data_IF_335060477460
#
_entry.id   IF_335060477460
#
_cell.length_a   1.000
_cell.length_b   1.000
_cell.length_c   1.000
_cell.angle_alpha   90.00
_cell.angle_beta   90.00
_cell.angle_gamma   90.00
#
_symmetry.space_group_name_H-M   'P 1'
#
loop_
_entity.id
_entity.type
_entity.pdbx_description
1 polymer ?
#
# COMPACT_ATOMS: atom_id res chain seq x y z
N UNK A 1 35.51 57.77 -23.34
CA UNK A 1 35.32 57.05 -22.09
C UNK A 1 34.14 55.71 -22.62
N UNK A 2 34.86 54.46 -22.53
CA UNK A 2 34.34 53.25 -23.15
C UNK A 2 33.67 52.83 -21.67
N UNK A 3 32.49 52.63 -22.01
CA UNK A 3 31.75 51.04 -21.36
C UNK A 3 31.86 50.08 -21.37
N UNK A 4 32.34 49.31 -20.44
CA UNK A 4 33.07 48.08 -20.49
C UNK A 4 32.06 47.26 -19.90
N UNK A 5 31.23 46.16 -20.71
CA UNK A 5 29.79 45.54 -20.50
C UNK A 5 30.60 44.49 -20.04
N UNK A 6 30.69 43.76 -18.88
CA UNK A 6 31.24 42.51 -17.94
C UNK A 6 29.81 42.01 -17.88
N UNK A 7 30.13 40.97 -19.19
CA UNK A 7 29.13 39.20 -19.40
C UNK A 7 29.16 38.57 -18.30
N UNK A 8 28.62 38.74 -17.44
CA UNK A 8 28.37 37.40 -16.33
C UNK A 8 27.81 36.03 -16.85
N UNK A 9 29.06 35.35 -17.23
CA UNK A 9 28.92 33.84 -17.84
C UNK A 9 28.33 33.36 -16.34
N UNK A 10 26.93 32.99 -15.98
CA UNK A 10 26.42 32.03 -15.21
C UNK A 10 27.13 30.47 -15.71
N UNK A 11 27.98 30.18 -14.88
CA UNK A 11 28.36 28.87 -15.05
C UNK A 11 27.34 27.95 -14.54
N UNK A 12 27.35 26.57 -15.80
CA UNK A 12 26.17 25.90 -15.67
C UNK A 12 26.66 25.28 -14.43
N UNK A 13 25.87 24.28 -13.56
CA UNK A 13 26.27 23.41 -12.47
C UNK A 13 27.06 22.27 -12.48
N UNK A 14 28.29 21.98 -12.46
CA UNK A 14 28.95 20.90 -12.99
C UNK A 14 28.43 19.56 -12.37
N UNK A 15 27.92 18.75 -13.07
CA UNK A 15 27.60 17.37 -13.15
C UNK A 15 28.52 16.70 -11.77
N UNK A 16 28.48 16.64 -10.35
CA UNK A 16 28.95 15.94 -9.72
C UNK A 16 29.01 14.40 -10.13
N UNK A 17 29.82 14.01 -10.96
CA UNK A 17 30.14 12.81 -10.63
C UNK A 17 30.15 11.96 -9.37
N UNK A 18 28.99 10.70 -9.46
CA UNK A 18 29.19 10.01 -7.84
C UNK A 18 30.41 9.04 -8.23
N UNK A 19 31.52 8.87 -7.22
CA UNK A 19 32.53 7.99 -7.24
C UNK A 19 32.11 6.54 -7.46
N UNK A 20 32.46 5.41 -8.21
CA UNK A 20 31.90 4.47 -8.67
C UNK A 20 31.91 3.38 -7.58
N UNK A 21 32.52 3.54 -6.22
CA UNK A 21 32.44 2.79 -5.30
C UNK A 21 31.37 3.35 -4.14
N UNK A 22 30.40 4.29 -4.30
CA UNK A 22 29.55 4.77 -3.54
C UNK A 22 28.09 4.64 -4.52
N UNK A 23 27.73 4.73 -5.53
CA UNK A 23 26.95 4.55 -6.98
C UNK A 23 26.28 2.95 -6.22
N UNK A 24 24.98 3.10 -6.26
CA UNK A 24 23.77 1.62 -6.31
C UNK A 24 22.85 2.24 -7.85
N UNK A 25 23.52 1.13 -8.96
CA UNK A 25 22.55 1.36 -10.25
C UNK A 25 21.21 0.12 -10.02
N UNK A 26 20.32 0.23 -10.62
CA UNK A 26 19.45 -0.60 -10.88
C UNK A 26 18.72 -0.25 -12.50
N UNK A 27 18.43 -0.84 -13.38
CA UNK A 27 17.49 -0.72 -14.96
C UNK A 27 16.16 -1.00 -13.63
N UNK A 28 14.81 -0.03 -13.88
CA UNK A 28 13.71 -0.26 -13.74
C UNK A 28 12.74 -0.66 -15.12
N UNK A 29 12.77 -1.84 -14.80
CA UNK A 29 11.47 -2.61 -15.85
C UNK A 29 9.85 -2.54 -15.38
N UNK A 30 8.98 -2.75 -16.03
CA UNK A 30 7.63 -2.56 -15.68
C UNK A 30 6.99 -3.45 -17.14
N UNK A 31 5.70 -4.17 -16.32
CA UNK A 31 4.83 -5.12 -17.32
C UNK A 31 4.09 -3.57 -18.34
N UNK A 32 4.07 -3.99 -18.81
CA UNK A 32 2.61 -2.86 -19.63
C UNK A 32 1.30 -3.93 -20.76
N UNK A 33 0.70 -3.17 -20.14
CA UNK A 33 -0.38 -3.84 -21.38
C UNK A 33 -0.10 -4.28 -22.68
N UNK A 34 -0.35 -5.60 -23.44
CA UNK A 34 -0.42 -5.94 -24.71
C UNK A 34 1.39 -6.51 -24.49
N UNK A 35 1.92 -6.08 -23.49
CA UNK A 35 4.00 -6.66 -24.11
C UNK A 35 3.99 -8.25 -23.17
N UNK A 36 4.32 -9.17 -23.84
CA UNK A 36 4.64 -10.09 -23.26
C UNK A 36 5.74 -10.31 -22.18
N UNK A 37 6.48 -9.63 -22.11
CA UNK A 37 7.50 -9.41 -20.77
C UNK A 37 7.89 -7.76 -20.61
N UNK A 38 8.15 -7.33 -19.65
CA UNK A 38 8.57 -6.78 -18.70
C UNK A 38 9.71 -5.94 -19.36
N UNK A 39 9.28 -4.32 -19.62
CA UNK A 39 10.29 -3.63 -20.31
C UNK A 39 11.41 -2.49 -19.73
N UNK A 40 12.38 -2.49 -20.11
CA UNK A 40 12.98 -1.54 -19.58
C UNK A 40 12.59 0.49 -19.43
N UNK A 41 12.19 0.86 -18.45
CA UNK A 41 11.28 1.72 -18.25
C UNK A 41 12.69 2.89 -18.03
N UNK A 42 13.40 3.10 -17.09
CA UNK A 42 14.46 3.77 -17.38
C UNK A 42 15.55 3.22 -15.82
N UNK A 43 16.54 4.17 -15.78
CA UNK A 43 17.63 3.98 -14.88
C UNK A 43 17.43 4.65 -13.29
N UNK A 44 17.71 3.91 -12.73
CA UNK A 44 17.43 4.47 -11.22
C UNK A 44 18.73 4.44 -10.75
N UNK A 45 19.55 5.65 -10.26
CA UNK A 45 21.12 5.93 -9.26
C UNK A 45 20.86 6.51 -7.83
N UNK A 46 21.24 5.84 -7.16
CA UNK A 46 21.72 6.32 -5.59
C UNK A 46 23.21 6.22 -5.55
N UNK A 47 23.30 7.61 -4.61
CA UNK A 47 24.34 7.75 -3.99
C UNK A 47 24.23 7.32 -2.27
N UNK A 48 24.60 6.24 -2.43
CA UNK A 48 24.18 5.43 -0.89
C UNK A 48 24.71 6.62 0.49
N UNK A 49 25.89 7.20 0.26
CA UNK A 49 26.32 7.77 1.03
C UNK A 49 25.91 8.99 1.04
N UNK A 50 25.33 10.08 0.30
CA UNK A 50 24.63 11.04 0.08
C UNK A 50 22.92 10.94 0.40
N UNK A 51 22.40 9.92 0.30
CA UNK A 51 21.42 9.37 0.04
C UNK A 51 20.51 10.47 -0.81
N UNK A 52 21.25 10.36 -2.26
CA UNK A 52 20.89 11.59 -2.72
C UNK A 52 20.26 10.23 -3.90
N UNK A 53 18.74 10.02 -4.56
CA UNK A 53 18.74 9.09 -5.57
C UNK A 53 18.26 9.87 -6.95
N UNK A 54 18.44 9.48 -8.19
CA UNK A 54 18.21 9.85 -9.15
C UNK A 54 17.22 9.01 -10.56
N UNK A 55 16.51 9.47 -10.88
CA UNK A 55 15.96 8.96 -12.16
C UNK A 55 15.46 9.09 -13.18
N UNK A 56 15.86 8.58 -14.44
CA UNK A 56 15.61 8.83 -15.95
C UNK A 56 14.93 7.78 -16.81
N UNK A 57 14.14 8.36 -17.40
CA UNK A 57 12.94 7.55 -18.37
C UNK A 57 14.02 7.09 -19.45
N UNK A 58 14.66 5.76 -20.37
CA UNK A 58 15.23 5.62 -21.05
C UNK A 58 14.43 5.98 -22.14
N UNK A 59 15.41 6.67 -23.29
CA UNK A 59 14.68 7.55 -24.48
C UNK A 59 13.87 6.43 -25.21
N UNK A 60 14.07 5.32 -25.69
CA UNK A 60 13.33 4.23 -26.05
C UNK A 60 12.04 3.95 -25.66
N UNK A 61 12.17 4.18 -24.74
CA UNK A 61 10.61 3.92 -23.44
C UNK A 61 9.75 4.90 -23.66
N UNK A 62 10.29 6.05 -23.65
CA UNK A 62 9.59 7.72 -24.19
C UNK A 62 8.91 7.47 -25.13
N UNK A 63 9.10 6.70 -26.28
CA UNK A 63 9.20 7.02 -27.63
C UNK A 63 8.38 6.12 -27.86
N UNK A 64 7.94 5.00 -27.08
CA UNK A 64 6.81 3.90 -27.03
C UNK A 64 5.28 4.44 -27.04
N UNK A 65 4.63 4.16 -28.00
CA UNK A 65 3.03 4.25 -27.96
C UNK A 65 2.13 3.57 -26.39
N UNK A 66 2.59 2.41 -26.20
CA UNK A 66 2.05 2.55 -24.89
C UNK A 66 2.93 2.59 -23.51
N UNK A 67 3.91 3.55 -23.68
CA UNK A 67 4.86 3.62 -22.49
C UNK A 67 3.76 4.78 -21.79
N UNK A 68 3.62 4.48 -20.00
CA UNK A 68 3.55 5.13 -19.14
C UNK A 68 4.45 5.49 -17.94
N UNK A 69 3.75 6.43 -17.36
CA UNK A 69 4.51 7.22 -16.46
C UNK A 69 4.33 5.92 -15.35
N UNK A 70 5.65 5.46 -14.39
CA UNK A 70 5.59 4.89 -13.43
C UNK A 70 4.47 5.81 -12.39
N UNK A 71 5.06 6.88 -11.76
CA UNK A 71 4.49 7.40 -10.72
C UNK A 71 4.12 9.09 -12.09
N UNK A 72 2.97 9.20 -12.56
CA UNK A 72 2.61 10.38 -13.51
C UNK A 72 2.88 11.76 -12.67
N UNK A 73 2.98 11.77 -11.12
CA UNK A 73 3.02 13.00 -10.22
C UNK A 73 4.47 12.98 -10.14
N UNK A 74 5.00 12.31 -9.65
CA UNK A 74 6.65 13.10 -9.00
C UNK A 74 7.58 12.33 -10.10
N UNK A 75 6.80 11.28 -11.28
CA UNK A 75 8.08 11.37 -12.26
C UNK A 75 7.32 11.02 -13.75
N UNK A 76 6.69 12.21 -13.80
CA UNK A 76 6.24 12.30 -15.22
C UNK A 76 6.58 11.86 -16.39
N UNK A 77 5.94 11.21 -17.62
CA UNK A 77 7.34 10.56 -18.70
C UNK A 77 7.97 11.50 -19.21
N UNK A 78 8.70 11.72 -19.36
CA UNK A 78 9.77 13.13 -19.76
C UNK A 78 11.02 12.14 -19.73
N UNK A 79 11.84 12.83 -20.94
CA UNK A 79 13.51 12.71 -20.95
C UNK A 79 14.14 13.32 -20.00
N UNK A 80 13.75 14.26 -18.68
CA UNK A 80 14.09 14.57 -17.97
C UNK A 80 14.66 13.83 -16.89
N UNK A 81 15.87 13.76 -16.35
CA UNK A 81 16.15 13.48 -14.46
C UNK A 81 15.60 14.07 -13.37
N UNK A 82 15.21 12.93 -12.88
CA UNK A 82 14.05 13.08 -11.29
C UNK A 82 15.52 12.97 -10.24
N UNK A 83 15.23 13.68 -9.52
CA UNK A 83 16.36 13.90 -7.97
C UNK A 83 15.58 13.61 -7.07
N UNK A 84 15.80 12.78 -5.45
CA UNK A 84 14.82 12.74 -5.00
C UNK A 84 16.24 12.41 -3.62
N UNK A 85 15.96 13.33 -2.62
CA UNK A 85 16.68 13.45 -0.74
C UNK A 85 15.52 12.43 0.20
N UNK A 86 14.44 12.38 -0.66
CA UNK A 86 13.42 11.72 0.67
C UNK A 86 14.08 10.29 0.73
N UNK A 87 13.55 9.72 1.53
CA UNK A 87 13.61 8.18 1.85
C UNK A 87 14.93 8.01 1.51
N UNK A 88 16.08 8.41 2.12
CA UNK A 88 17.29 8.15 1.87
C UNK A 88 17.84 8.13 0.24
N UNK A 89 16.97 9.23 -0.90
CA UNK A 89 17.06 8.67 -2.02
C UNK A 89 16.29 7.94 -2.99
N UNK A 90 15.24 6.71 -2.29
CA UNK A 90 14.54 6.18 -2.96
C UNK A 90 12.95 6.86 -2.87
N UNK A 91 12.53 7.00 -4.48
CA UNK A 91 11.53 7.18 -4.99
C UNK A 91 10.26 6.28 -4.12
N UNK A 92 9.30 7.16 -4.13
CA UNK A 92 8.05 6.35 -3.46
C UNK A 92 7.47 5.29 -3.93
N UNK A 93 7.43 5.17 -5.17
CA UNK A 93 7.06 4.57 -6.30
C UNK A 93 8.10 3.52 -5.79
N UNK A 94 9.15 3.53 -6.42
CA UNK A 94 10.07 2.19 -5.97
C UNK A 94 10.52 1.76 -4.58
N UNK A 95 9.70 2.78 -3.61
CA UNK A 95 9.95 2.18 -2.09
C UNK A 95 8.64 0.98 -2.02
N UNK A 96 7.43 1.24 -2.83
CA UNK A 96 6.03 0.71 -2.45
C UNK A 96 6.28 -0.96 -3.06
N UNK A 97 7.24 -1.11 -3.63
CA UNK A 97 8.07 -2.73 -3.79
C UNK A 97 9.00 -3.26 -3.08
N UNK A 98 9.37 -2.45 -2.21
CA UNK A 98 10.30 -2.96 -0.56
C UNK A 98 9.53 -3.66 0.33
N UNK A 99 10.03 -4.62 0.59
CA UNK A 99 9.19 -5.21 2.43
C UNK A 99 9.18 -3.84 3.32
N UNK A 100 7.98 -4.26 3.89
CA UNK A 100 7.83 -3.69 5.36
C UNK A 100 8.07 -4.44 6.55
N UNK A 101 8.05 -4.32 7.66
CA UNK A 101 8.16 -4.46 8.95
C UNK A 101 8.19 -6.21 8.60
N UNK A 102 7.11 -6.93 8.46
CA UNK A 102 7.17 -8.46 8.63
C UNK A 102 8.20 -8.76 7.42
N UNK A 103 7.91 -8.36 6.49
CA UNK A 103 8.60 -8.85 4.88
C UNK A 103 10.26 -8.60 5.34
N UNK A 104 10.49 -7.27 5.85
CA UNK A 104 11.78 -7.65 6.41
C UNK A 104 12.32 -8.46 7.48
N UNK A 105 11.89 -8.16 8.64
CA UNK A 105 11.92 -9.66 9.47
C UNK A 105 11.79 -10.87 9.03
N UNK A 106 11.04 -11.60 7.66
CA UNK A 106 11.06 -12.78 7.53
C UNK A 106 12.38 -12.80 6.81
N UNK A 107 12.53 -12.28 5.95
CA UNK A 107 13.82 -11.91 4.67
C UNK A 107 15.39 -12.31 5.59
N UNK A 108 15.20 -11.37 6.90
CA UNK A 108 16.65 -11.66 7.81
C UNK A 108 16.64 -12.88 8.78
N UNK A 109 15.33 -13.59 8.46
CA UNK A 109 15.46 -14.61 8.87
C UNK A 109 15.81 -16.02 8.25
N UNK A 110 15.04 -15.66 7.12
CA UNK A 110 15.77 -16.65 5.74
C UNK A 110 17.44 -16.75 5.61
N UNK A 111 18.28 -15.28 5.34
CA UNK A 111 19.19 -15.46 5.25
C UNK A 111 20.36 -15.73 6.33
N UNK A 112 19.40 -15.96 7.56
CA UNK A 112 20.39 -15.99 8.69
C UNK A 112 21.36 -14.97 9.38
N UNK A 113 20.68 -13.78 9.29
CA UNK A 113 21.41 -11.84 9.40
C UNK A 113 20.37 -12.06 10.30
N UNK A 114 20.66 -10.95 11.17
CA UNK A 114 20.10 -10.03 12.69
C UNK A 114 19.14 -8.93 11.53
N UNK A 115 18.20 -8.97 12.09
CA UNK A 115 17.14 -7.86 11.73
C UNK A 115 17.27 -6.34 11.70
N UNK A 116 17.33 -5.97 10.97
CA UNK A 116 18.06 -4.57 10.44
C UNK A 116 19.12 -4.46 10.06
N UNK A 117 19.67 -5.59 9.60
CA UNK A 117 21.30 -5.79 8.75
C UNK A 117 21.12 -4.75 7.43
N UNK A 118 19.93 -5.42 6.75
CA UNK A 118 19.85 -4.40 5.17
C UNK A 118 19.10 -2.89 5.50
N UNK A 119 20.32 -2.48 4.47
CA UNK A 119 19.28 -1.03 4.29
C UNK A 119 18.50 -0.51 3.05
N UNK A 120 17.53 -0.04 2.83
CA UNK A 120 16.84 -0.05 2.28
C UNK A 120 16.62 -0.10 0.61
N UNK A 121 17.43 0.12 0.24
CA UNK A 121 18.17 -0.46 -1.02
C UNK A 121 18.70 -1.38 -1.62
N UNK A 122 19.14 -2.40 -0.21
CA UNK A 122 19.54 -2.97 -0.64
C UNK A 122 18.69 -3.85 -0.93
N UNK A 123 17.34 -3.94 0.13
CA UNK A 123 15.81 -4.66 -0.47
C UNK A 123 15.65 -5.32 -1.96
N UNK A 124 15.95 -3.60 -2.65
CA UNK A 124 15.67 -3.86 -3.99
C UNK A 124 16.15 -5.42 -5.07
N UNK A 125 17.33 -5.61 -4.66
CA UNK A 125 17.92 -6.95 -5.31
C UNK A 125 17.41 -7.95 -4.40
N UNK A 126 16.43 -7.91 -3.08
CA UNK A 126 15.84 -8.89 -2.72
C UNK A 126 14.31 -9.52 -2.73
N UNK A 127 14.01 -8.86 -3.43
CA UNK A 127 12.23 -8.82 -3.53
C UNK A 127 12.35 -10.28 -4.68
N UNK A 128 11.16 -10.41 -5.00
CA UNK A 128 10.51 -10.54 -5.79
C UNK A 128 9.37 -10.70 -6.94
N UNK A 129 9.07 -11.21 -7.85
CA UNK A 129 8.01 -11.09 -8.92
C UNK A 129 6.54 -11.10 -7.82
N UNK A 130 6.92 -11.26 -6.65
CA UNK A 130 5.29 -11.70 -6.13
C UNK A 130 5.07 -9.79 -5.12
N UNK A 131 6.16 -9.10 -5.25
CA UNK A 131 5.84 -7.66 -4.81
C UNK A 131 4.35 -7.62 -5.77
N UNK A 132 4.54 -6.26 -4.81
CA UNK A 132 2.97 -5.51 -5.33
C UNK A 132 3.41 -4.73 -6.69
N UNK A 133 2.16 -4.44 -7.28
CA UNK A 133 2.39 -3.90 -8.97
C UNK A 133 3.28 -4.89 -9.94
N UNK A 134 3.67 -3.84 -10.93
CA UNK A 134 4.68 -4.39 -12.24
C UNK A 134 5.73 -4.20 -12.38
N UNK A 135 6.52 -3.47 -11.11
CA UNK A 135 7.43 -3.26 -10.98
C UNK A 135 8.57 -4.31 -11.22
N UNK A 136 9.80 -4.72 -11.59
CA UNK A 136 10.91 -5.19 -11.14
C UNK A 136 12.37 -4.47 -11.38
N UNK A 137 13.58 -5.31 -11.52
CA UNK A 137 14.52 -4.36 -11.17
C UNK A 137 15.60 -5.46 -11.90
N UNK A 138 16.89 -4.72 -12.71
CA UNK A 138 18.24 -5.41 -13.09
C UNK A 138 19.05 -4.74 -13.75
N UNK A 139 20.24 -5.70 -13.24
CA UNK A 139 21.49 -4.65 -13.43
C UNK A 139 22.06 -4.37 -14.70
N UNK A 140 21.46 -4.60 -15.70
CA UNK A 140 21.73 -4.26 -17.22
C UNK A 140 20.00 -4.51 -17.81
N UNK A 141 20.10 -3.73 -19.03
CA UNK A 141 18.58 -3.17 -19.60
C UNK A 141 17.91 -4.77 -20.30
N UNK A 142 18.71 -5.42 -20.50
CA UNK A 142 17.89 -6.39 -21.52
C UNK A 142 16.97 -7.28 -20.85
N UNK A 143 17.26 -7.81 -19.52
CA UNK A 143 16.07 -8.77 -18.87
C UNK A 143 16.40 -8.08 -17.21
N UNK A 144 14.82 -8.41 -16.22
CA UNK A 144 14.92 -7.64 -15.10
C UNK A 144 15.96 -9.08 -14.18
N UNK A 145 16.53 -8.97 -13.28
CA UNK A 145 17.12 -10.25 -12.35
C UNK A 145 16.34 -10.16 -11.24
N UNK A 146 15.09 -9.62 -11.23
CA UNK A 146 14.05 -9.88 -10.10
C UNK A 146 13.49 -11.35 -10.04
N UNK A 147 13.75 -12.35 -9.09
CA UNK A 147 13.25 -13.45 -9.59
C UNK A 147 11.72 -13.87 -9.51
N UNK A 148 11.49 -15.28 -10.16
CA UNK A 148 10.10 -15.32 -10.02
C UNK A 148 9.93 -16.28 -9.14
N UNK A 149 9.25 -16.15 -8.74
CA UNK A 149 8.44 -17.11 -7.28
C UNK A 149 7.25 -17.96 -7.34
N UNK A 150 7.32 -19.15 -7.21
CA UNK A 150 5.96 -20.10 -7.44
C UNK A 150 5.02 -19.76 -6.24
N UNK A 151 3.66 -19.12 -6.35
CA UNK A 151 3.01 -19.10 -5.36
C UNK A 151 2.58 -20.64 -4.72
N UNK A 152 2.55 -20.01 -3.33
CA UNK A 152 2.08 -21.13 -2.39
C UNK A 152 0.67 -22.52 -2.68
N UNK A 153 0.47 -23.04 -2.46
CA UNK A 153 -0.54 -23.89 -2.60
C UNK A 153 -1.28 -24.19 -1.89
N UNK A 154 -2.97 -24.09 -2.17
CA UNK A 154 -3.73 -24.06 -0.78
C UNK A 154 -3.53 -25.07 0.19
N UNK A 155 -3.05 -26.13 0.23
CA UNK A 155 -2.78 -27.29 0.67
C UNK A 155 -1.29 -26.96 1.72
N UNK A 156 -0.50 -26.16 0.67
CA UNK A 156 1.11 -25.56 1.49
C UNK A 156 0.50 -25.08 2.72
N UNK A 157 -0.41 -24.12 2.75
CA UNK A 157 -1.58 -22.92 4.08
C UNK A 157 -1.39 -24.02 5.16
N UNK A 158 -1.95 -25.08 5.66
CA UNK A 158 -1.66 -25.80 6.36
C UNK A 158 -0.48 -25.96 7.73
N UNK A 159 0.61 -25.98 6.76
CA UNK A 159 2.16 -26.11 7.32
C UNK A 159 2.06 -24.62 7.93
N UNK A 160 1.56 -23.68 6.86
CA UNK A 160 2.27 -22.39 7.48
C UNK A 160 1.21 -21.87 9.05
N UNK A 161 0.29 -22.37 8.66
CA UNK A 161 -0.93 -22.30 9.68
C UNK A 161 -0.49 -23.10 11.36
N UNK A 162 0.64 -24.26 11.15
CA UNK A 162 0.46 -24.77 12.35
C UNK A 162 1.56 -24.18 12.71
N UNK A 163 2.68 -22.91 12.50
CA UNK A 163 3.92 -22.79 12.59
C UNK A 163 3.81 -21.72 12.82
N UNK A 164 3.10 -20.66 12.61
CA UNK A 164 3.11 -18.89 12.48
C UNK A 164 3.60 -18.63 13.82
N UNK A 165 2.73 -19.20 14.83
CA UNK A 165 3.18 -18.88 16.42
C UNK A 165 4.67 -18.62 16.27
N UNK A 166 5.39 -19.81 15.92
CA UNK A 166 6.83 -19.83 15.89
C UNK A 166 7.77 -18.49 15.48
N UNK A 167 6.89 -18.13 14.52
CA UNK A 167 7.58 -16.52 13.50
C UNK A 167 7.11 -15.38 14.73
N UNK A 168 5.94 -15.43 14.93
CA UNK A 168 5.94 -14.56 16.08
C UNK A 168 6.28 -13.91 17.27
N UNK A 169 6.81 -15.55 17.73
CA UNK A 169 7.52 -15.37 19.22
C UNK A 169 9.45 -15.64 18.71
N UNK A 170 9.61 -15.08 17.65
CA UNK A 170 10.82 -14.82 17.23
C UNK A 170 11.69 -16.10 17.14
N UNK A 171 11.24 -17.60 17.44
CA UNK A 171 11.60 -19.02 17.19
C UNK A 171 12.16 -19.09 15.49
N UNK A 172 13.16 -20.39 16.11
CA UNK A 172 13.67 -21.23 14.54
C UNK A 172 12.41 -21.59 14.24
N UNK A 173 12.37 -20.88 12.63
CA UNK A 173 11.20 -21.72 11.32
C UNK A 173 12.07 -22.82 10.45
N UNK A 174 11.63 -23.63 10.09
CA UNK A 174 11.68 -24.59 9.17
C UNK A 174 12.01 -23.84 7.71
N UNK A 175 13.27 -24.61 7.36
CA UNK A 175 13.47 -24.09 5.92
C UNK A 175 12.70 -23.35 4.79
N UNK A 176 11.96 -24.82 4.88
CA UNK A 176 10.65 -24.94 3.68
C UNK A 176 9.55 -24.05 4.18
N UNK A 177 9.34 -23.89 5.69
CA UNK A 177 7.98 -22.53 6.12
C UNK A 177 8.83 -21.35 5.57
N UNK A 178 9.94 -20.61 5.92
CA UNK A 178 10.62 -19.47 5.58
C UNK A 178 10.73 -18.90 3.54
N UNK A 179 10.63 -20.35 3.40
CA UNK A 179 10.50 -20.09 1.47
C UNK A 179 9.05 -19.52 1.25
N UNK A 180 8.04 -20.57 2.54
CA UNK A 180 6.60 -20.07 1.73
C UNK A 180 6.03 -18.60 2.22
N UNK A 181 6.53 -17.90 3.83
CA UNK A 181 6.28 -17.01 4.35
C UNK A 181 7.04 -15.73 3.02
N UNK A 182 8.26 -15.85 2.77
CA UNK A 182 9.40 -15.51 2.06
C UNK A 182 7.88 -14.66 0.86
N UNK A 183 7.09 -15.57 0.38
CA UNK A 183 6.45 -15.40 -0.67
C UNK A 183 5.75 -13.83 -0.58
N UNK A 184 5.36 -13.47 0.83
CA UNK A 184 4.43 -12.13 1.19
C UNK A 184 5.01 -10.92 1.47
N UNK A 185 6.78 -11.49 1.70
CA UNK A 185 7.28 -10.52 1.97
C UNK A 185 7.01 -9.40 1.52
N UNK A 186 6.87 -8.64 0.43
CA UNK A 186 6.87 -7.18 -0.62
C UNK A 186 5.48 -6.85 -0.58
N UNK A 187 4.47 -7.83 0.32
CA UNK A 187 3.06 -7.23 -0.02
C UNK A 187 2.51 -6.28 0.95
N UNK A 188 2.96 -5.16 2.00
CA UNK A 188 3.20 -4.85 2.96
C UNK A 188 1.93 -4.88 4.46
N UNK A 189 2.47 -4.42 5.22
CA UNK A 189 1.53 -4.81 6.70
C UNK A 189 2.75 -5.36 7.20
N UNK A 190 2.09 -5.46 8.59
CA UNK A 190 3.07 -5.90 9.95
C UNK A 190 2.60 -7.45 10.19
N UNK A 191 1.03 -7.85 9.47
CA UNK A 191 0.55 -9.39 9.83
C UNK A 191 1.14 -10.38 8.98
N UNK A 192 1.47 -11.39 9.76
CA UNK A 192 1.88 -12.76 9.19
C UNK A 192 0.61 -12.73 7.59
N UNK A 193 1.40 -12.65 6.22
CA UNK A 193 0.91 -13.48 5.57
C UNK A 193 1.79 -13.90 4.31
N UNK A 194 1.34 -14.77 3.05
CA UNK A 194 1.61 -15.05 2.16
C UNK A 194 0.91 -15.39 1.14
N UNK A 195 1.26 -15.13 -0.57
CA UNK A 195 1.16 -15.28 -1.28
C UNK A 195 0.31 -16.99 -2.20
N UNK A 196 -0.64 -17.02 -2.11
CA UNK A 196 -1.34 -18.31 -2.33
C UNK A 196 -1.70 -18.54 -4.16
N UNK A 197 -2.20 -19.42 -4.75
CA UNK A 197 -2.67 -19.71 -5.99
C UNK A 197 -4.01 -20.50 -5.58
N UNK A 198 -5.28 -20.29 -5.62
CA UNK A 198 -6.76 -20.86 -6.27
C UNK A 198 -7.16 -20.75 -7.20
N UNK A 199 -7.51 -21.51 -7.89
CA UNK A 199 -8.31 -21.77 -9.41
C UNK A 199 -7.35 -20.69 -10.51
N UNK A 200 -6.15 -20.99 -10.91
CA UNK A 200 -5.53 -19.85 -11.22
C UNK A 200 -5.06 -18.90 -10.79
N UNK A 201 -5.51 -17.93 -10.17
CA UNK A 201 -5.86 -16.48 -9.58
C UNK A 201 -4.78 -16.14 -8.07
N UNK A 202 -4.09 -15.60 -8.14
CA UNK A 202 -3.34 -15.11 -7.22
C UNK A 202 -4.50 -14.62 -5.71
N UNK A 203 -4.33 -14.72 -4.53
CA UNK A 203 -4.56 -14.71 -3.46
C UNK A 203 -3.32 -13.48 -2.41
N UNK A 204 -3.86 -13.19 -1.44
CA UNK A 204 -3.12 -12.89 0.04
C UNK A 204 -3.67 -13.84 1.33
N UNK A 205 -3.18 -14.43 1.67
CA UNK A 205 -3.27 -15.29 2.95
C UNK A 205 -2.76 -14.47 3.72
N UNK A 206 -3.82 -14.29 4.98
CA UNK A 206 -3.58 -13.41 6.32
C UNK A 206 -3.85 -14.67 7.23
N UNK A 207 -3.15 -14.29 8.40
CA UNK A 207 -3.06 -15.85 9.17
C UNK A 207 -3.36 -15.37 10.79
N UNK A 208 -4.11 -15.73 11.62
CA UNK A 208 -3.98 -15.46 12.75
C UNK A 208 -2.99 -16.14 13.42
N UNK A 209 -2.53 -15.68 14.32
CA UNK A 209 -1.32 -15.61 15.65
C UNK A 209 -2.20 -16.01 16.64
N UNK A 210 -2.40 -17.12 17.63
CA UNK A 210 -2.84 -17.62 18.73
C UNK A 210 -2.38 -16.50 19.71
N UNK A 211 -1.20 -15.81 19.79
CA UNK A 211 -0.45 -14.64 20.32
C UNK A 211 -0.88 -12.92 20.62
N UNK A 212 -1.81 -12.73 19.45
CA UNK A 212 -2.54 -11.56 19.45
C UNK A 212 -3.75 -11.51 20.14
N UNK A 213 -3.76 -10.24 20.63
CA UNK A 213 -4.94 -9.91 21.51
C UNK A 213 -6.71 -10.39 21.44
N UNK A 214 -6.49 -9.92 19.96
CA UNK A 214 -7.94 -10.32 19.06
C UNK A 214 -7.32 -10.86 17.32
N UNK A 215 -8.51 -12.07 17.36
CA UNK A 215 -8.20 -12.53 16.18
C UNK A 215 -8.67 -11.88 14.46
N UNK A 216 -7.63 -11.03 14.08
CA UNK A 216 -8.02 -10.53 13.27
C UNK A 216 -8.67 -10.80 11.79
N UNK A 217 -7.99 -12.17 11.33
CA UNK A 217 -8.90 -12.68 10.27
C UNK A 217 -10.33 -12.79 10.10
N UNK A 218 -10.93 -13.26 10.80
CA UNK A 218 -12.49 -12.89 10.92
C UNK A 218 -13.15 -11.47 11.01
N UNK A 219 -12.52 -10.53 11.86
CA UNK A 219 -12.91 -9.15 11.89
C UNK A 219 -12.68 -8.42 10.30
N UNK A 220 -11.35 -8.77 9.74
CA UNK A 220 -10.82 -8.03 8.81
C UNK A 220 -11.91 -8.46 7.56
N UNK A 221 -12.58 -9.85 7.54
CA UNK A 221 -13.82 -10.29 6.28
C UNK A 221 -15.10 -9.73 6.59
N UNK A 222 -14.92 -9.71 7.78
CA UNK A 222 -16.73 -9.21 8.48
C UNK A 222 -16.72 -7.46 8.08
N UNK A 223 -15.57 -7.10 8.65
CA UNK A 223 -15.47 -5.27 7.48
C UNK A 223 -15.30 -5.21 6.37
N UNK A 224 -14.78 -5.73 6.06
CA UNK A 224 -14.49 -6.03 4.36
C UNK A 224 -16.02 -5.79 3.58
N UNK A 225 -16.77 -6.84 4.09
CA UNK A 225 -18.25 -7.52 3.43
C UNK A 225 -18.99 -6.37 4.33
N UNK A 226 -18.78 -5.46 5.45
CA UNK A 226 -19.67 -4.35 5.63
C UNK A 226 -19.15 -3.19 4.68
N UNK A 227 -18.06 -2.73 4.21
CA UNK A 227 -17.53 -1.83 3.35
C UNK A 227 -18.05 -2.31 2.08
N UNK A 228 -17.93 -3.67 1.39
CA UNK A 228 -18.40 -3.85 -0.06
C UNK A 228 -20.05 -3.81 0.39
N UNK A 229 -20.84 -3.43 1.18
CA UNK A 229 -21.94 -3.55 1.52
C UNK A 229 -22.29 -1.86 1.38
N UNK A 230 -21.30 -0.84 2.24
CA UNK A 230 -21.06 0.26 1.85
C UNK A 230 -21.43 0.84 0.70
N UNK A 231 -21.18 -0.24 -0.49
CA UNK A 231 -20.44 0.82 -1.68
C UNK A 231 -19.44 0.63 -2.21
N UNK A 232 -18.42 0.64 -1.49
CA UNK A 232 -16.68 0.50 -1.40
C UNK A 232 -16.27 -0.85 -2.29
N UNK A 233 -15.64 -0.39 -2.96
CA UNK A 233 -15.14 -1.33 -4.31
C UNK A 233 -13.48 -2.07 -3.40
N UNK A 234 -14.54 -3.58 -3.36
CA UNK A 234 -13.50 -4.33 -2.16
C UNK A 234 -13.44 -5.49 -3.26
N UNK A 235 -11.85 -6.42 -3.48
CA UNK A 235 -11.52 -7.27 -4.08
C UNK A 235 -12.44 -8.20 -3.62
N UNK A 236 -12.27 -9.80 -4.25
CA UNK A 236 -12.86 -11.27 -3.85
C UNK A 236 -12.51 -11.53 -2.52
N UNK A 237 -13.09 -11.49 -1.51
CA UNK A 237 -12.79 -11.93 -0.08
C UNK A 237 -13.17 -13.53 0.23
N UNK A 238 -12.28 -14.33 0.89
CA UNK A 238 -12.79 -15.36 1.37
C UNK A 238 -12.42 -15.82 2.85
N UNK A 239 -12.75 -16.60 4.30
CA UNK A 239 -12.56 -16.97 5.12
C UNK A 239 -12.32 -18.46 5.13
N UNK A 240 -11.26 -19.16 5.15
CA UNK A 240 -11.11 -20.63 5.50
C UNK A 240 -10.31 -20.72 6.74
N UNK A 241 -11.16 -22.36 6.98
CA UNK A 241 -10.83 -22.70 8.10
C UNK A 241 -9.69 -24.02 8.03
N UNK A 242 -8.22 -23.99 7.94
CA UNK A 242 -7.02 -24.54 7.53
C UNK A 242 -6.31 -25.06 9.38
N UNK A 243 -6.03 -26.37 9.26
CA UNK A 243 -5.73 -27.00 10.68
C UNK A 243 -6.13 -25.75 11.60
N UNK A 244 -7.53 -25.91 12.15
CA UNK A 244 -8.34 -25.15 13.13
C UNK A 244 -7.63 -23.83 13.01
N UNK A 245 -7.75 -22.71 12.30
CA UNK A 245 -7.16 -21.86 12.48
C UNK A 245 -7.55 -21.20 11.30
N UNK A 246 -8.36 -19.89 11.68
CA UNK A 246 -9.18 -18.96 10.11
C UNK A 246 -7.92 -18.32 9.58
N UNK A 247 -8.16 -18.71 8.52
CA UNK A 247 -7.20 -17.75 7.37
C UNK A 247 -8.21 -17.06 6.66
N UNK A 248 -7.76 -15.37 6.54
CA UNK A 248 -8.24 -14.63 5.65
C UNK A 248 -7.90 -14.61 4.39
N UNK A 249 -8.09 -14.54 3.55
CA UNK A 249 -8.42 -14.89 1.57
C UNK A 249 -8.41 -13.41 1.16
N UNK A 250 -7.57 -13.01 0.37
CA UNK A 250 -8.03 -11.72 -0.12
C UNK A 250 -7.41 -11.42 -1.89
N UNK A 251 -8.47 -11.76 -2.92
CA UNK A 251 -7.96 -11.94 -4.35
C UNK A 251 -6.82 -10.41 -4.38
N UNK A 252 -5.82 -10.64 -5.37
CA UNK A 252 -4.97 -9.77 -5.53
C UNK A 252 -5.59 -8.93 -6.89
N UNK A 253 -5.38 -7.92 -6.60
CA UNK A 253 -6.63 -6.71 -7.49
C UNK A 253 -5.52 -5.98 -8.20
N UNK A 254 -3.81 -6.28 -8.15
CA UNK A 254 -2.73 -5.89 -9.00
C UNK A 254 -2.20 -7.57 -10.01
N UNK A 255 -2.92 -8.35 -10.06
CA UNK A 255 -2.53 -9.07 -11.14
C UNK A 255 -4.31 -9.82 -11.72
N UNK A 256 -3.93 -10.05 -12.95
CA UNK A 256 -4.80 -10.47 -14.21
C UNK A 256 -4.39 -10.96 -15.21
N UNK A 257 -5.05 -12.12 -15.21
CA UNK A 257 -4.87 -13.52 -16.08
C UNK A 257 -3.46 -13.91 -15.94
N UNK A 258 -2.88 -13.48 -15.17
CA UNK A 258 -0.89 -14.05 -14.99
C UNK A 258 -0.14 -12.73 -15.37
N UNK A 259 -0.92 -11.36 -15.93
CA UNK A 259 -0.10 -10.09 -15.92
C UNK A 259 -0.14 -9.36 -14.16
N UNK A 260 0.91 -8.50 -13.88
CA UNK A 260 1.03 -7.57 -13.27
C UNK A 260 0.54 -6.33 -13.62
N UNK A 261 -0.25 -5.97 -13.50
CA UNK A 261 -0.78 -4.37 -13.01
C UNK A 261 0.05 -3.11 -12.28
N UNK A 262 -0.02 -2.32 -12.85
CA UNK A 262 0.88 -1.31 -12.44
C UNK A 262 0.56 -0.80 -11.14
N UNK A 263 1.01 -0.59 -10.14
CA UNK A 263 0.23 0.17 -8.71
C UNK A 263 1.03 1.13 -8.54
N UNK A 264 0.61 2.27 -7.76
CA UNK A 264 1.21 3.54 -6.94
C UNK A 264 0.36 3.63 -5.36
N UNK A 265 0.79 3.77 -4.56
CA UNK A 265 0.31 3.84 -3.14
C UNK A 265 0.25 5.33 -2.59
N UNK A 266 -0.88 5.78 -1.97
CA UNK A 266 -1.32 7.47 -1.78
C UNK A 266 0.76 7.58 -0.85
N UNK A 267 1.23 6.63 -0.79
CA UNK A 267 2.55 7.17 -0.36
C UNK A 267 3.40 8.31 -1.11
N UNK A 268 3.41 6.92 -1.60
CA UNK A 268 4.47 7.30 -3.09
C UNK A 268 3.56 8.60 -4.19
N UNK A 269 2.40 8.51 -4.02
CA UNK A 269 1.62 9.49 -4.66
C UNK A 269 2.15 11.48 -3.83
N UNK A 270 2.10 10.98 -2.53
CA UNK A 270 2.12 12.16 -1.86
C UNK A 270 3.59 13.16 -1.50
N UNK A 271 4.66 11.85 -1.46
CA UNK A 271 6.24 12.28 -2.10
C UNK A 271 6.57 12.80 -0.30
N UNK A 272 5.64 12.22 0.32
CA UNK A 272 6.45 12.23 1.86
C UNK A 272 7.77 11.41 2.10
N UNK A 273 8.46 11.69 3.22
CA UNK A 273 9.48 11.11 4.00
C UNK A 273 8.21 9.76 5.09
N UNK A 274 9.12 8.55 4.78
CA UNK A 274 8.46 8.27 6.11
C UNK A 274 8.18 8.34 7.19
N UNK A 275 8.80 9.32 7.50
CA UNK A 275 8.57 9.95 9.01
C UNK A 275 7.94 11.07 9.22
N UNK A 276 7.35 11.19 8.25
CA UNK A 276 6.33 12.45 7.49
C UNK A 276 4.69 11.76 7.25
N UNK A 277 4.46 10.48 7.28
CA UNK A 277 3.16 9.57 7.50
C UNK A 277 2.09 10.39 8.14
N UNK A 278 2.27 10.87 9.15
CA UNK A 278 1.15 12.43 10.08
C UNK A 278 0.64 13.13 9.40
N UNK A 279 1.56 13.49 8.05
CA UNK A 279 0.70 15.12 7.58
C UNK A 279 0.06 14.31 6.42
N UNK A 280 0.01 12.90 6.13
CA UNK A 280 -1.06 12.08 5.25
C UNK A 280 -2.02 12.89 5.21
N UNK A 281 -2.75 13.03 4.06
CA UNK A 281 -4.65 13.81 3.90
C UNK A 281 -5.12 13.04 3.32
N UNK A 282 -6.35 13.00 3.29
CA UNK A 282 -7.32 12.31 2.47
C UNK A 282 -7.53 13.71 1.46
N UNK A 283 -8.00 15.04 1.86
CA UNK A 283 -8.40 16.33 0.85
C UNK A 283 -7.19 16.39 -0.46
N UNK A 284 -5.65 15.76 0.37
CA UNK A 284 -5.10 16.33 -0.68
C UNK A 284 -4.17 15.14 -1.57
N UNK A 285 -5.12 13.84 -1.01
CA UNK A 285 -4.90 12.61 -1.99
C UNK A 285 -5.93 13.10 -3.41
N UNK A 286 -7.07 13.52 -2.53
CA UNK A 286 -8.49 13.84 -3.79
C UNK A 286 -7.68 14.63 -4.62
N UNK A 287 -6.93 15.77 -4.30
CA UNK A 287 -6.18 17.09 -5.09
C UNK A 287 -5.81 16.76 -5.96
N UNK A 288 -4.41 15.53 -5.30
CA UNK A 288 -3.36 14.89 -6.48
C UNK A 288 -3.94 14.20 -7.59
N UNK A 289 -5.64 13.23 -7.30
CA UNK A 289 -6.28 12.43 -8.15
C UNK A 289 -6.33 13.38 -9.31
N UNK A 290 -6.70 14.31 -9.57
CA UNK A 290 -7.52 15.34 -10.35
C UNK A 290 -6.14 15.26 -11.48
N UNK A 291 -4.75 15.40 -11.16
CA UNK A 291 -3.79 14.94 -12.34
C UNK A 291 -3.56 13.88 -13.26
N UNK A 292 -4.16 12.87 -12.81
CA UNK A 292 -3.70 11.78 -13.36
C UNK A 292 -5.04 10.89 -13.58
N UNK A 293 -5.98 10.42 -12.54
CA UNK A 293 -7.22 9.55 -12.43
C UNK A 293 -7.79 9.65 -13.89
N UNK A 294 -8.39 9.16 -14.95
CA UNK A 294 -8.87 8.82 -15.33
C UNK A 294 -11.00 9.36 -15.04
N UNK A 295 -11.34 8.66 -13.63
CA UNK A 295 -12.68 8.79 -13.72
C UNK A 295 -12.69 9.78 -12.66
N UNK A 296 -12.14 10.49 -12.26
CA UNK A 296 -11.87 11.48 -11.09
C UNK A 296 -13.02 11.91 -10.34
N UNK A 297 -14.50 11.84 -10.60
CA UNK A 297 -15.56 11.74 -9.66
C UNK A 297 -15.56 10.69 -9.04
N UNK A 298 -15.74 9.52 -9.75
CA UNK A 298 -15.89 8.13 -9.35
C UNK A 298 -15.48 8.02 -8.15
N UNK A 299 -14.00 7.94 -8.26
CA UNK A 299 -12.83 7.93 -7.42
C UNK A 299 -12.82 8.78 -6.64
N UNK A 300 -13.53 9.74 -6.63
CA UNK A 300 -13.32 11.05 -5.57
C UNK A 300 -14.66 10.33 -4.82
N UNK A 301 -16.02 10.18 -5.26
CA UNK A 301 -16.62 9.57 -4.05
C UNK A 301 -16.58 8.32 -3.62
N UNK A 302 -15.63 7.40 -3.79
CA UNK A 302 -15.36 6.14 -3.54
C UNK A 302 -14.20 6.62 -2.28
N UNK A 303 -12.79 7.53 -2.74
CA UNK A 303 -12.49 7.78 -1.46
C UNK A 303 -12.89 8.69 0.16
N UNK A 304 -14.19 9.52 -0.49
CA UNK A 304 -14.71 9.57 0.48
C UNK A 304 -15.52 8.72 1.50
N UNK A 305 -15.95 7.73 -0.04
CA UNK A 305 -16.96 6.99 1.26
C UNK A 305 -15.97 6.11 2.15
N UNK A 306 -14.37 5.91 1.19
CA UNK A 306 -14.03 4.71 2.27
C UNK A 306 -13.35 6.06 3.87
N UNK A 307 -13.07 7.30 3.43
CA UNK A 307 -12.92 7.87 4.84
C UNK A 307 -14.38 8.21 5.87
N UNK A 308 -15.30 8.01 4.86
CA UNK A 308 -16.73 7.79 6.41
C UNK A 308 -16.49 6.65 6.72
N UNK A 309 -16.30 5.41 6.14
CA UNK A 309 -16.21 4.06 6.51
C UNK A 309 -15.12 3.56 7.61
N UNK A 310 -13.88 4.34 7.20
CA UNK A 310 -12.92 4.04 8.77
C UNK A 310 -13.40 4.51 9.84
N UNK A 311 -14.27 6.03 9.60
CA UNK A 311 -14.53 6.43 10.93
C UNK A 311 -15.77 5.49 11.66
N UNK A 312 -16.47 5.36 11.01
CA UNK A 312 -17.18 4.28 11.64
C UNK A 312 -16.88 3.04 12.10
N UNK A 313 -15.95 2.27 11.49
CA UNK A 313 -15.29 1.34 12.30
C UNK A 313 -14.33 1.55 12.70
N UNK A 314 -13.51 2.92 13.11
CA UNK A 314 -12.31 2.94 13.44
C UNK A 314 -11.32 2.55 13.63
N UNK A 315 -10.93 2.77 11.98
CA UNK A 315 -9.85 2.14 11.47
C UNK A 315 -8.77 3.18 11.53
N UNK A 316 -8.05 3.11 12.76
CA UNK A 316 -7.34 4.46 13.27
C UNK A 316 -5.73 4.31 12.75
N UNK A 317 -5.62 2.78 12.13
CA UNK A 317 -4.44 2.89 11.27
C UNK A 317 -4.20 2.67 9.72
N UNK A 318 -5.58 3.65 9.00
CA UNK A 318 -5.66 3.85 8.16
C UNK A 318 -5.21 5.19 7.61
N UNK A 319 -3.35 4.73 7.25
CA UNK A 319 -2.08 5.37 6.83
C UNK A 319 -2.28 5.29 5.08
N UNK A 320 -1.07 6.14 4.30
CA UNK A 320 -1.20 6.32 2.72
C UNK A 320 -0.32 5.02 2.22
N UNK A 321 -0.06 3.92 3.12
CA UNK A 321 0.24 2.45 2.45
C UNK A 321 -1.02 1.99 2.16
N UNK A 322 -2.40 2.22 2.69
CA UNK A 322 -3.54 1.29 2.39
C UNK A 322 -4.66 1.99 1.98
N UNK A 323 -3.89 3.12 0.87
CA UNK A 323 -4.67 3.22 -0.47
C UNK A 323 -4.23 3.57 -1.58
N UNK A 324 -4.05 3.26 -2.51
CA UNK A 324 -3.47 2.95 -3.80
C UNK A 324 -4.41 3.07 -5.05
N UNK A 325 -3.82 3.18 -6.17
CA UNK A 325 -3.35 3.37 -7.59
C UNK A 325 -3.25 2.31 -8.58
N UNK A 326 -4.41 1.97 -9.06
CA UNK A 326 -4.25 0.70 -9.98
C UNK A 326 -4.02 0.73 -11.85
N UNK A 327 -3.46 0.80 -12.62
CA UNK A 327 -3.08 0.76 -14.00
C UNK A 327 -3.98 -0.79 -14.59
N UNK A 328 -5.09 -0.01 -15.34
CA UNK A 328 -5.37 -1.14 -16.12
C UNK A 328 -5.99 0.02 -17.20
N UNK A 329 -5.36 0.03 -18.48
CA UNK A 329 -6.18 0.57 -19.64
C UNK A 329 -5.79 2.27 -19.12
N UNK A 330 -5.87 2.78 -18.02
CA UNK A 330 -5.91 3.88 -17.23
C UNK A 330 -5.45 4.11 -15.81
N UNK A 331 -5.26 4.81 -14.94
CA UNK A 331 -5.30 5.25 -13.36
C UNK A 331 -7.02 5.21 -12.76
N UNK A 332 -7.07 4.07 -11.87
CA UNK A 332 -8.18 4.56 -10.58
C UNK A 332 -7.98 3.85 -9.62
N UNK A 333 -8.48 4.92 -8.58
CA UNK A 333 -7.95 3.83 -7.50
C UNK A 333 -8.42 2.78 -7.15
N UNK A 334 -7.15 2.19 -6.66
CA UNK A 334 -7.29 0.60 -6.42
C UNK A 334 -8.49 0.27 -5.12
N UNK A 335 -9.21 -0.94 -5.52
CA UNK A 335 -10.04 -1.37 -4.62
C UNK A 335 -9.39 -1.57 -3.54
N UNK A 336 -10.49 -1.50 -2.04
CA UNK A 336 -9.83 -1.49 -0.69
C UNK A 336 -9.11 -2.73 -0.04
N UNK A 337 -8.41 -2.51 0.87
CA UNK A 337 -7.68 -3.59 1.21
C UNK A 337 -7.16 -2.82 2.94
N UNK A 338 -7.08 -3.96 3.75
CA UNK A 338 -6.53 -3.59 5.27
C UNK A 338 -7.24 -2.86 5.99
N UNK A 339 -8.70 -2.75 5.40
CA UNK A 339 -9.78 -1.88 6.66
C UNK A 339 -9.90 -2.65 7.91
N UNK A 340 -9.35 -2.45 9.19
CA UNK A 340 -9.95 -2.97 10.53
C UNK A 340 -9.85 -2.15 11.27
N UNK A 341 -10.72 -2.76 12.38
CA UNK A 341 -11.01 -1.94 13.42
C UNK A 341 -9.74 -2.06 14.35
N UNK A 342 -9.17 -0.75 15.01
CA UNK A 342 -8.43 -0.87 16.31
C UNK A 342 -8.66 -0.69 17.37
N UNK A 343 -8.41 -1.64 18.55
CA UNK A 343 -9.18 -1.57 19.69
C UNK A 343 -8.62 -0.69 20.44
N UNK A 344 -9.18 0.43 21.15
CA UNK A 344 -8.84 1.23 22.12
C UNK A 344 -7.94 0.62 23.09
N UNK A 345 -6.66 0.83 23.11
CA UNK A 345 -5.94 0.55 24.48
C UNK A 345 -6.11 1.14 25.90
N UNK A 346 -7.56 2.16 25.49
CA UNK A 346 -8.11 3.05 26.77
C UNK A 346 -9.79 2.65 26.65
N UNK A 347 -9.98 3.01 28.10
CA UNK A 347 -12.01 3.46 27.63
C UNK A 347 -11.63 5.04 27.15
N UNK A 348 -12.29 4.26 25.68
CA UNK A 348 -12.13 5.98 24.48
C UNK A 348 -12.84 7.16 25.11
N UNK A 349 -12.01 8.40 24.76
CA UNK A 349 -12.75 9.40 25.00
C UNK A 349 -13.76 10.04 23.79
N UNK A 350 -14.66 9.93 23.94
CA UNK A 350 -15.99 10.65 23.23
C UNK A 350 -15.11 10.59 21.40
N UNK A 351 -14.12 11.21 21.31
CA UNK A 351 -13.26 11.62 19.97
C UNK A 351 -11.98 11.09 19.73
N UNK A 352 -11.51 10.51 18.93
CA UNK A 352 -10.69 10.08 18.40
C UNK A 352 -10.42 10.10 17.02
N UNK A 353 -8.89 9.51 16.06
CA UNK A 353 -8.27 10.34 15.31
C UNK A 353 -7.99 9.20 14.59
N UNK A 354 -8.33 9.47 12.70
CA UNK A 354 -7.50 8.08 12.09
C UNK A 354 -6.28 8.69 11.48
N UNK A 355 -5.08 8.06 11.08
CA UNK A 355 -3.92 8.26 10.62
C UNK A 355 -3.86 9.06 9.73
N UNK A 356 -4.65 9.09 8.97
CA UNK A 356 -4.94 10.64 7.81
C UNK A 356 -5.50 11.78 8.14
N UNK A 357 -5.25 13.05 7.89
CA UNK A 357 -6.13 13.87 7.94
C UNK A 357 -7.42 14.52 7.21
N UNK A 358 -8.46 14.40 7.94
CA UNK A 358 -9.91 14.10 6.86
C UNK A 358 -10.28 15.35 6.66
N UNK A 359 -9.98 16.95 7.43
CA UNK A 359 -10.35 17.99 7.31
C UNK A 359 -9.64 19.30 7.49
N UNK A 360 -10.64 20.05 8.09
CA UNK A 360 -9.97 21.49 8.54
C UNK A 360 -9.60 21.43 10.11
N UNK A 361 -9.99 20.36 10.56
CA UNK A 361 -9.86 19.92 11.89
C UNK A 361 -8.66 18.76 12.20
N UNK A 362 -7.49 18.94 10.90
CA UNK A 362 -6.75 17.33 10.57
C UNK A 362 -7.69 16.51 10.62
N UNK A 363 -6.51 15.23 11.70
CA UNK A 363 -7.39 13.89 11.80
C UNK A 363 -8.36 13.39 13.06
N UNK A 364 -9.02 14.34 13.05
CA UNK A 364 -10.29 14.44 14.30
C UNK A 364 -11.58 13.82 13.57
N UNK A 365 -12.23 12.56 14.20
CA UNK A 365 -12.81 11.68 13.62
C UNK A 365 -14.28 12.58 14.05
N UNK A 366 -15.14 13.70 13.45
CA UNK A 366 -16.34 14.18 13.53
C UNK A 366 -16.84 14.57 12.49
N UNK A 367 -18.24 14.52 12.55
CA UNK A 367 -18.83 15.13 11.22
C UNK A 367 -18.34 16.17 10.64
N UNK A 368 -18.50 16.99 11.55
CA UNK A 368 -17.93 18.82 11.27
C UNK A 368 -16.96 18.09 9.90
N UNK A 369 -15.66 17.52 11.27
CA UNK A 369 -14.34 17.21 9.86
C UNK A 369 -14.65 16.35 8.66
N UNK A 370 -15.14 15.67 8.65
CA UNK A 370 -15.67 14.91 7.50
C UNK A 370 -16.20 15.55 6.16
N UNK A 371 -17.00 16.23 6.89
CA UNK A 371 -18.20 17.64 5.90
C UNK A 371 -17.08 18.67 5.33
N UNK A 372 -16.33 19.32 6.44
CA UNK A 372 -15.37 20.44 6.42
C UNK A 372 -14.60 20.45 4.83
N UNK A 373 -14.06 19.47 4.35
CA UNK A 373 -13.55 19.58 2.84
C UNK A 373 -14.64 18.63 1.69
N UNK A 374 -15.36 18.75 1.63
CA UNK A 374 -16.53 17.33 1.05
C UNK A 374 -16.12 17.90 -0.46
N UNK A 375 -16.22 19.30 -0.68
CA UNK A 375 -15.74 20.11 -2.18
C UNK A 375 -14.77 19.60 -2.99
N UNK A 376 -13.66 19.37 -1.83
CA UNK A 376 -12.25 18.44 -2.81
C UNK A 376 -12.44 17.08 -3.02
N UNK A 377 -13.74 16.38 -2.69
CA UNK A 377 -14.03 14.88 -3.35
C UNK A 377 -15.21 15.41 -4.25
N UNK A 378 -15.34 16.28 -5.26
CA UNK A 378 -15.80 16.90 -5.99
C UNK A 378 -17.40 16.36 -5.45
N UNK A 379 -18.19 16.42 -4.31
CA UNK A 379 -19.20 16.50 -3.66
C UNK A 379 -19.80 17.86 -3.30
N UNK A 380 -21.03 17.94 -3.36
CA UNK A 380 -21.82 19.13 -2.56
C UNK A 380 -22.44 18.23 -0.85
N UNK A 381 -22.09 19.42 -0.02
CA UNK A 381 -22.73 18.85 1.12
C UNK A 381 -23.81 17.94 1.69
N UNK A 382 -24.73 17.75 1.01
CA UNK A 382 -26.09 17.05 1.00
C UNK A 382 -25.10 15.54 -0.15
N UNK A 383 -25.06 15.43 -0.84
CA UNK A 383 -24.32 14.52 -1.78
C UNK A 383 -23.29 13.69 -0.38
N UNK A 384 -22.43 14.53 0.01
CA UNK A 384 -21.49 13.48 1.04
C UNK A 384 -22.77 13.19 2.33
N UNK A 385 -23.44 14.01 2.39
CA UNK A 385 -24.76 13.23 3.64
C UNK A 385 -25.09 11.91 3.45
N UNK A 386 -25.53 12.21 1.78
CA UNK A 386 -26.17 10.77 1.53
C UNK A 386 -25.11 9.42 1.40
N UNK A 387 -23.84 10.05 1.49
CA UNK A 387 -23.01 8.64 1.15
C UNK A 387 -22.58 8.03 2.59
N UNK A 388 -22.75 9.26 3.69
CA UNK A 388 -22.09 9.05 4.75
C UNK A 388 -23.73 8.30 5.76
N UNK A 389 -24.62 8.26 5.36
CA UNK A 389 -25.99 7.57 5.59
C UNK A 389 -26.01 5.73 5.26
N UNK A 390 -25.65 5.81 3.57
CA UNK A 390 -25.09 4.59 3.06
C UNK A 390 -24.03 3.83 4.13
N UNK A 391 -22.82 4.80 4.08
CA UNK A 391 -22.68 3.87 4.97
C UNK A 391 -22.66 4.01 6.38
N UNK A 392 -23.34 4.73 7.21
CA UNK A 392 -23.93 4.15 8.24
C UNK A 392 -24.86 2.75 8.41
N UNK A 393 -26.06 2.59 7.53
CA UNK A 393 -26.40 2.03 7.44
C UNK A 393 -26.28 0.85 7.15
N UNK A 394 -25.06 0.72 6.33
CA UNK A 394 -24.21 -0.36 6.05
C UNK A 394 -23.33 -1.19 7.28
N UNK A 395 -23.08 -0.14 7.83
CA UNK A 395 -22.42 -0.85 9.07
C UNK A 395 -23.03 -0.76 10.77
N UNK A 396 -24.47 -0.57 10.15
CA UNK A 396 -25.90 -0.94 11.33
C UNK A 396 -25.97 -2.05 12.32
N UNK A 397 -25.82 -3.62 11.38
CA UNK A 397 -25.46 -4.42 12.37
C UNK A 397 -24.47 -5.34 12.18
N UNK A 398 -23.53 -4.50 12.31
CA UNK A 398 -21.75 -5.07 12.60
C UNK A 398 -21.82 -6.24 13.30
N UNK A 399 -22.22 -6.15 14.73
CA UNK A 399 -22.36 -7.49 16.09
C UNK A 399 -22.76 -8.36 14.98
N UNK A 400 -23.73 -8.64 14.56
CA UNK A 400 -24.37 -9.69 13.86
C UNK A 400 -23.13 -10.20 12.80
N UNK A 401 -22.85 -9.38 11.65
CA UNK A 401 -21.74 -10.01 10.47
C UNK A 401 -20.54 -10.24 11.01
N UNK A 402 -20.11 -9.82 12.81
CA UNK A 402 -18.83 -10.28 12.97
C UNK A 402 -19.46 -11.64 13.36
N UNK A 403 -20.68 -11.60 14.46
CA UNK A 403 -21.00 -12.97 14.51
C UNK A 403 -20.74 -14.26 13.21
N UNK A 404 -21.44 -14.00 12.02
CA UNK A 404 -21.53 -14.72 11.00
C UNK A 404 -19.91 -14.89 10.53
N UNK A 405 -19.44 -13.87 10.91
CA UNK A 405 -17.63 -14.51 10.59
C UNK A 405 -17.05 -15.41 11.68
N UNK A 406 -17.95 -15.89 12.69
CA UNK A 406 -17.16 -16.91 13.51
C UNK A 406 -16.66 -16.06 14.60
N UNK A 407 -16.51 -14.48 14.70
CA UNK A 407 -15.73 -13.29 15.77
C UNK A 407 -16.12 -14.17 17.13
N UNK A 408 -15.03 -14.07 18.05
CA UNK A 408 -15.48 -14.83 19.46
C UNK A 408 -16.01 -13.40 20.06
N UNK A 409 -17.11 -14.19 21.19
CA UNK A 409 -17.85 -13.15 22.09
C UNK A 409 -16.56 -11.88 22.89
N UNK A 410 -15.00 -12.50 23.44
CA UNK A 410 -14.06 -12.19 23.62
C UNK A 410 -13.44 -10.62 22.78
N UNK A 411 -13.77 -11.11 21.24
CA UNK A 411 -13.38 -10.37 20.30
C UNK A 411 -13.67 -9.53 19.91
N UNK A 412 -15.46 -9.85 20.14
CA UNK A 412 -16.62 -8.67 19.45
C UNK A 412 -16.50 -7.99 20.80
N UNK A 413 -16.11 -7.76 22.01
CA UNK A 413 -16.63 -6.80 23.37
C UNK A 413 -15.39 -6.38 22.80
N UNK A 414 -13.97 -6.89 22.48
CA UNK A 414 -12.93 -5.93 22.31
C UNK A 414 -13.13 -4.87 21.37
N UNK A 415 -13.88 -5.35 20.19
CA UNK A 415 -14.13 -4.22 19.13
C UNK A 415 -15.44 -3.01 19.16
N UNK A 416 -16.20 -3.57 20.09
CA UNK A 416 -17.54 -3.10 20.26
C UNK A 416 -17.23 -1.60 20.48
N UNK A 417 -16.68 -1.07 20.74
CA UNK A 417 -16.26 0.34 20.86
C UNK A 417 -15.70 0.85 19.01
N UNK A 418 -15.14 -0.10 18.29
CA UNK A 418 -14.90 0.78 17.23
C UNK A 418 -16.13 1.09 16.20
N UNK A 419 -17.15 0.36 16.83
CA UNK A 419 -18.66 0.84 15.97
C UNK A 419 -19.43 1.52 16.41
N UNK A 420 -19.44 1.54 17.73
CA UNK A 420 -20.49 2.50 18.61
C UNK A 420 -19.87 3.94 18.85
N UNK A 421 -18.52 4.35 19.14
CA UNK A 421 -17.98 5.29 19.37
C UNK A 421 -18.47 6.86 17.90
N UNK A 422 -18.15 6.40 16.83
CA UNK A 422 -18.36 7.56 15.85
C UNK A 422 -19.92 7.87 15.82
N UNK A 423 -20.30 6.88 15.82
CA UNK A 423 -22.32 7.22 15.40
C UNK A 423 -23.16 7.71 16.57
N UNK A 424 -22.86 7.94 17.70
CA UNK A 424 -22.81 8.66 19.12
C UNK A 424 -22.86 10.05 18.93
N UNK A 425 -21.67 10.33 18.06
CA UNK A 425 -21.61 11.58 17.74
C UNK A 425 -22.13 12.49 16.56
N UNK A 426 -22.43 11.23 15.76
CA UNK A 426 -23.36 11.93 14.54
C UNK A 426 -24.94 12.01 14.68
N UNK A 427 -25.33 11.32 16.15
CA UNK A 427 -27.00 11.63 16.65
C UNK A 427 -27.18 12.61 17.53
N UNK A 428 -25.82 12.95 18.21
CA UNK A 428 -25.91 13.60 19.81
C UNK A 428 -25.60 15.27 19.15
#
# INVERSE_FOLDING_TARGET
MSYNDGVIRRSEPRKRKIPPSSAFERFVFIELPGEKRPVPAGLFTLDVVLGVGSFQYGRRYVERPNAIAIDPVNLPLTGKEYITRKNAGIFGILRDVLPDSWGRYIMAKHLGVPFGTFKDYEFIDLISTNAVGAISFGTTPEKPTTPSEKAVSLSDLAVVAEVIDHAVEDQELPPEVLALLRQGTSLGGAQPKCTVVIDNEEWIAKFESSKTAVKYPCIEYATLTMAKRAGIMVPEIRLESVAGREIFLIKRFDREHGRRLPFMSTFALSNLDIDELERGSYPEIASQMRKFVSHVQDDHHELFRRMAFNMFVRNEDDHLRNHGFIYDDSWRLAPAYDIVPVPARRKAKDTFHLALNVGDQGSEASLGNLLSQCERFSLRRDNALTIIGEVEAATQDWEQELNRAGVSKKDLEAVRWCFEGFRKGVHG
#
